data_IF_045136679845
#
_entry.id   IF_045136679845
#
_cell.length_a   1.000
_cell.length_b   1.000
_cell.length_c   1.000
_cell.angle_alpha   90.00
_cell.angle_beta   90.00
_cell.angle_gamma   90.00
#
_symmetry.space_group_name_H-M   'P 1'
#
loop_
_entity.id
_entity.type
_entity.pdbx_description
1 polymer ?
#
# COMPACT_ATOMS: atom_id res chain seq x y z
N UNK A 1 8.73 -16.17 -11.23
CA UNK A 1 7.25 -16.36 -11.33
C UNK A 1 6.45 -16.34 -10.10
N UNK A 2 5.67 -16.34 -9.65
CA UNK A 2 4.61 -17.19 -8.31
C UNK A 2 4.46 -18.30 -8.61
N UNK A 3 4.70 -19.00 -7.51
CA UNK A 3 3.54 -20.05 -7.59
C UNK A 3 2.71 -20.48 -5.89
N UNK A 4 1.47 -21.01 -6.19
CA UNK A 4 1.11 -21.00 -5.48
C UNK A 4 0.77 -22.83 -5.15
N UNK A 5 1.29 -22.95 -4.17
CA UNK A 5 1.26 -24.68 -3.77
C UNK A 5 0.50 -25.00 -2.30
N UNK A 6 -0.71 -26.03 -3.22
CA UNK A 6 -1.67 -26.20 -1.71
C UNK A 6 -1.50 -27.57 -1.59
N UNK A 7 -0.19 -28.67 -1.54
CA UNK A 7 0.04 -29.54 -1.99
C UNK A 7 -0.91 -30.21 -0.21
N UNK A 8 -0.31 -29.39 0.84
CA UNK A 8 -0.28 -29.78 2.63
C UNK A 8 -1.83 -29.49 2.89
N UNK A 9 -2.48 -28.88 1.73
CA UNK A 9 -4.37 -28.77 2.18
C UNK A 9 -4.61 -30.47 1.07
N UNK A 10 -4.29 -31.07 0.82
CA UNK A 10 -5.19 -32.17 0.28
C UNK A 10 -5.39 -33.12 1.29
N UNK A 11 -5.18 -32.84 2.63
CA UNK A 11 -5.08 -34.06 3.44
C UNK A 11 -6.99 -33.62 4.01
N UNK A 12 -7.11 -32.08 4.04
CA UNK A 12 -8.55 -31.37 4.66
C UNK A 12 -9.49 -30.98 3.47
N UNK A 13 -8.55 -31.26 2.29
CA UNK A 13 -9.64 -30.67 1.36
C UNK A 13 -9.99 -31.85 -0.18
N UNK A 14 -10.35 -32.80 -0.43
CA UNK A 14 -10.85 -34.11 -1.18
C UNK A 14 -10.94 -33.30 -2.42
N UNK A 15 -10.89 -33.96 -3.54
CA UNK A 15 -10.17 -33.25 -4.80
C UNK A 15 -11.58 -32.54 -5.73
N UNK A 16 -13.14 -33.40 -5.55
CA UNK A 16 -14.53 -33.33 -5.59
C UNK A 16 -14.49 -31.77 -4.90
N UNK A 17 -14.22 -31.69 -3.83
CA UNK A 17 -14.51 -30.21 -3.10
C UNK A 17 -14.08 -29.26 -3.85
N UNK A 18 -12.84 -29.40 -4.87
CA UNK A 18 -12.55 -27.75 -5.20
C UNK A 18 -13.12 -27.92 -6.63
N UNK A 19 -13.39 -29.13 -7.30
CA UNK A 19 -14.44 -29.35 -8.53
C UNK A 19 -15.91 -28.73 -8.28
N UNK A 20 -16.11 -28.68 -7.40
CA UNK A 20 -17.36 -28.41 -6.82
C UNK A 20 -17.71 -27.11 -6.33
N UNK A 21 -16.43 -26.15 -5.64
CA UNK A 21 -16.13 -24.42 -5.93
C UNK A 21 -16.26 -24.08 -6.87
N UNK A 22 -15.51 -24.34 -7.80
CA UNK A 22 -15.63 -23.93 -9.26
C UNK A 22 -16.48 -23.56 -9.67
N UNK A 23 -17.70 -23.64 -9.47
CA UNK A 23 -18.74 -23.00 -10.40
C UNK A 23 -18.86 -21.87 -9.16
N UNK A 24 -18.74 -21.27 -8.59
CA UNK A 24 -19.27 -20.39 -7.08
C UNK A 24 -18.06 -19.58 -7.55
N UNK A 25 -17.05 -20.25 -7.61
CA UNK A 25 -15.60 -19.16 -8.20
C UNK A 25 -15.77 -18.65 -9.65
N UNK A 26 -15.57 -19.17 -10.72
CA UNK A 26 -16.21 -18.97 -12.23
C UNK A 26 -17.40 -17.82 -11.88
N UNK A 27 -18.24 -17.92 -11.21
CA UNK A 27 -19.11 -17.03 -11.23
C UNK A 27 -18.90 -15.42 -10.58
N UNK A 28 -18.08 -15.86 -9.22
CA UNK A 28 -17.78 -14.28 -8.95
C UNK A 28 -15.87 -13.79 -9.38
N UNK A 29 -15.54 -14.89 -10.15
CA UNK A 29 -14.70 -13.82 -11.50
C UNK A 29 -15.34 -13.73 -12.56
N UNK A 30 -16.49 -14.31 -13.23
CA UNK A 30 -16.95 -13.43 -14.15
C UNK A 30 -17.71 -12.26 -13.71
N UNK A 31 -18.39 -11.90 -12.27
CA UNK A 31 -19.11 -10.91 -12.35
C UNK A 31 -17.58 -9.57 -11.72
N UNK A 32 -16.66 -10.32 -11.35
CA UNK A 32 -15.85 -9.76 -11.12
C UNK A 32 -14.57 -8.26 -12.56
N UNK A 33 -14.88 -9.47 -13.32
CA UNK A 33 -14.37 -9.06 -14.97
C UNK A 33 -15.25 -8.16 -15.83
N UNK A 34 -16.85 -8.32 -14.97
CA UNK A 34 -17.75 -7.96 -16.13
C UNK A 34 -18.08 -6.85 -15.29
N UNK A 35 -17.62 -6.13 -13.87
CA UNK A 35 -17.83 -5.22 -13.41
C UNK A 35 -19.57 -4.97 -12.65
N UNK A 36 -19.62 -6.15 -12.27
CA UNK A 36 -21.36 -6.45 -12.14
C UNK A 36 -21.46 -6.80 -10.84
N UNK A 37 -20.28 -7.13 -9.88
CA UNK A 37 -19.75 -7.55 -8.40
C UNK A 37 -20.55 -6.46 -7.24
N UNK A 38 -21.09 -6.73 -5.97
CA UNK A 38 -20.93 -5.33 -5.21
C UNK A 38 -19.71 -5.03 -4.78
N UNK A 39 -19.99 -3.51 -4.42
CA UNK A 39 -18.46 -3.17 -4.63
C UNK A 39 -17.88 -2.45 -5.75
N UNK A 40 -18.33 -2.73 -7.07
CA UNK A 40 -17.72 -2.81 -8.37
C UNK A 40 -17.54 -1.29 -8.67
N UNK A 41 -17.73 -0.39 -7.94
CA UNK A 41 -17.19 1.15 -7.99
C UNK A 41 -15.94 1.25 -7.50
N UNK A 42 -15.38 0.11 -7.04
CA UNK A 42 -13.59 0.01 -6.18
C UNK A 42 -12.80 -0.71 -7.07
N UNK A 43 -13.27 -1.17 -8.27
CA UNK A 43 -12.30 -2.08 -8.63
C UNK A 43 -11.28 -1.65 -9.97
N UNK A 44 -11.05 -0.14 -9.57
CA UNK A 44 -10.27 0.58 -10.53
C UNK A 44 -8.73 -0.18 -10.42
N UNK A 45 -8.70 -1.58 -9.56
CA UNK A 45 -6.95 -1.56 -8.99
C UNK A 45 -6.73 -2.55 -9.63
N UNK A 46 -7.90 -3.55 -10.45
CA UNK A 46 -7.57 -4.19 -11.46
C UNK A 46 -6.46 -4.06 -12.62
N UNK A 47 -6.61 -2.83 -13.03
CA UNK A 47 -6.19 -2.09 -14.27
C UNK A 47 -4.94 -1.69 -13.85
N UNK A 48 -5.11 -0.85 -12.55
CA UNK A 48 -3.62 0.21 -12.13
C UNK A 48 -1.99 -0.79 -12.74
N UNK A 49 -1.52 -2.18 -13.17
CA UNK A 49 -0.75 -2.58 -13.60
C UNK A 49 -0.55 -2.22 -15.26
N UNK A 50 -1.67 -1.51 -15.75
CA UNK A 50 -1.67 -1.02 -17.58
C UNK A 50 -1.11 -0.07 -17.68
N UNK A 51 -0.54 0.87 -16.70
CA UNK A 51 0.14 2.26 -16.04
C UNK A 51 -0.39 3.03 -17.34
N UNK A 52 -1.86 2.98 -17.16
CA UNK A 52 -2.63 4.25 -18.05
C UNK A 52 -2.63 5.27 -18.10
N UNK A 53 -2.18 5.96 -16.77
CA UNK A 53 -1.75 7.16 -16.35
C UNK A 53 -0.51 7.22 -16.73
N UNK A 54 0.64 7.02 -17.96
CA UNK A 54 1.74 7.49 -18.04
C UNK A 54 2.37 9.11 -17.65
N UNK A 55 1.63 10.31 -17.34
CA UNK A 55 1.87 11.35 -16.97
C UNK A 55 1.90 11.39 -15.54
N UNK A 56 1.46 10.48 -14.59
CA UNK A 56 1.14 10.81 -13.20
C UNK A 56 2.48 10.44 -12.98
N UNK A 57 2.81 8.97 -13.59
CA UNK A 57 3.81 8.16 -13.32
C UNK A 57 5.07 9.06 -13.91
N UNK A 58 5.26 9.78 -14.70
CA UNK A 58 6.51 10.83 -15.06
C UNK A 58 6.57 12.10 -13.62
N UNK A 59 5.45 12.20 -13.04
CA UNK A 59 5.59 13.26 -12.64
C UNK A 59 5.87 12.64 -11.48
N UNK A 60 5.56 11.10 -10.85
CA UNK A 60 6.12 10.84 -9.09
C UNK A 60 7.62 10.18 -9.44
N UNK A 61 7.96 10.01 -10.52
CA UNK A 61 9.49 9.66 -10.97
C UNK A 61 10.13 11.19 -10.65
N UNK A 62 9.94 11.97 -11.21
CA UNK A 62 10.48 13.84 -11.43
C UNK A 62 10.24 13.71 -9.72
N UNK A 63 9.43 14.11 -9.15
CA UNK A 63 9.11 14.24 -7.64
C UNK A 63 10.04 13.24 -6.55
N UNK A 64 10.35 12.17 -7.00
CA UNK A 64 10.89 11.08 -6.36
C UNK A 64 12.32 11.32 -6.50
N UNK A 65 13.12 11.97 -7.71
CA UNK A 65 14.41 12.33 -8.29
C UNK A 65 14.87 13.94 -6.97
N UNK A 66 14.28 14.54 -7.46
CA UNK A 66 13.99 16.29 -6.91
C UNK A 66 14.16 15.40 -5.47
N UNK A 67 13.12 14.72 -4.57
CA UNK A 67 13.20 14.61 -3.47
C UNK A 67 14.73 14.31 -2.56
N UNK A 68 15.03 12.83 -3.83
CA UNK A 68 16.35 12.29 -3.28
C UNK A 68 17.34 12.84 -3.28
N UNK A 69 17.69 14.05 -4.20
CA UNK A 69 18.78 14.71 -3.94
C UNK A 69 18.64 16.20 -2.82
N UNK A 70 17.33 16.59 -2.63
CA UNK A 70 17.09 17.67 -1.91
C UNK A 70 16.78 17.48 -0.30
N UNK A 71 16.26 16.12 -0.40
CA UNK A 71 16.26 16.13 1.33
C UNK A 71 16.80 14.49 2.14
N UNK A 72 17.02 15.09 3.30
CA UNK A 72 17.48 13.67 4.18
C UNK A 72 16.75 12.58 4.61
N UNK A 73 15.27 13.27 5.27
CA UNK A 73 14.38 12.80 5.20
C UNK A 73 12.84 12.91 4.43
N UNK A 74 12.39 12.04 4.18
CA UNK A 74 10.43 11.76 3.72
C UNK A 74 9.90 11.36 4.96
N UNK A 75 8.67 12.28 5.36
CA UNK A 75 8.11 12.00 6.07
C UNK A 75 6.84 11.64 5.62
N UNK A 76 6.28 10.52 5.34
CA UNK A 76 5.07 9.68 4.72
C UNK A 76 4.25 10.41 5.93
N UNK A 77 2.81 10.60 6.37
CA UNK A 77 1.45 11.03 6.65
C UNK A 77 0.84 10.45 6.38
N UNK A 78 0.27 9.07 6.87
CA UNK A 78 -0.88 8.62 6.28
C UNK A 78 -1.17 7.41 7.14
N UNK A 79 -2.38 6.71 7.14
CA UNK A 79 -2.63 5.61 7.73
C UNK A 79 -3.33 4.58 7.31
N UNK A 80 -3.32 3.34 7.91
CA UNK A 80 -4.16 2.21 6.81
C UNK A 80 -3.46 1.91 5.56
N UNK A 81 -4.19 2.26 4.38
CA UNK A 81 -4.06 1.86 3.22
C UNK A 81 -3.20 2.87 2.34
N UNK A 82 -3.35 4.05 3.40
CA UNK A 82 -2.18 5.26 3.31
C UNK A 82 -0.67 4.92 3.64
N UNK A 83 -0.50 4.03 4.36
CA UNK A 83 0.69 3.42 5.30
C UNK A 83 1.17 2.20 4.91
N UNK A 84 0.31 1.25 5.02
CA UNK A 84 0.87 -0.06 5.24
C UNK A 84 1.34 -0.94 4.01
N UNK A 85 0.73 -0.15 2.94
CA UNK A 85 1.04 -0.86 1.50
C UNK A 85 3.02 -0.01 0.76
N UNK A 86 2.87 1.66 1.28
CA UNK A 86 4.25 1.41 1.11
C UNK A 86 5.18 1.64 1.99
N UNK A 87 4.98 1.00 3.34
CA UNK A 87 6.05 0.43 4.56
C UNK A 87 6.19 -0.82 3.92
N UNK A 88 5.09 -1.57 3.52
CA UNK A 88 5.51 -3.06 2.96
C UNK A 88 6.12 -3.26 2.03
N UNK A 89 6.54 -2.45 0.76
CA UNK A 89 7.26 -2.37 0.00
C UNK A 89 8.43 -1.90 0.13
N UNK A 90 8.59 -1.22 1.09
CA UNK A 90 10.10 0.01 1.56
C UNK A 90 10.79 -1.25 2.28
N UNK A 91 10.54 -2.13 3.34
CA UNK A 91 10.89 -3.04 4.18
C UNK A 91 11.55 -3.66 3.55
N UNK A 92 10.55 -4.53 2.78
CA UNK A 92 10.70 -5.95 1.81
C UNK A 92 11.93 -5.51 1.12
N UNK A 93 11.87 -4.36 0.45
CA UNK A 93 12.95 -4.20 -0.80
C UNK A 93 14.49 -3.54 -0.08
N UNK A 94 14.53 -2.97 0.87
CA UNK A 94 15.78 -2.09 1.54
C UNK A 94 16.15 -2.69 2.36
N UNK A 95 17.45 -2.02 2.36
CA UNK A 95 18.67 -3.19 3.26
C UNK A 95 17.98 -3.18 5.13
N UNK A 96 18.15 -4.24 5.70
CA UNK A 96 18.14 -4.26 6.88
C UNK A 96 17.94 -3.77 8.19
N UNK A 97 19.11 -2.69 7.79
CA UNK A 97 19.87 -1.72 8.30
C UNK A 97 19.91 -0.23 8.01
N UNK A 98 18.89 -0.20 6.62
CA UNK A 98 18.61 0.83 6.13
C UNK A 98 18.65 2.23 6.70
N UNK A 99 17.59 2.12 8.23
CA UNK A 99 17.76 3.64 9.25
C UNK A 99 19.21 3.68 10.01
N UNK A 100 20.13 2.83 9.83
CA UNK A 100 21.17 2.87 10.72
C UNK A 100 22.30 3.85 9.86
N UNK A 101 22.17 3.23 8.60
CA UNK A 101 23.04 3.66 7.22
C UNK A 101 23.09 5.35 7.17
N UNK A 102 24.41 5.29 7.06
CA UNK A 102 24.55 7.22 5.98
C UNK A 102 23.64 7.47 4.86
N UNK A 103 23.78 8.81 4.64
CA UNK A 103 22.83 9.07 3.53
C UNK A 103 23.35 8.61 2.45
N UNK A 104 24.90 8.69 2.35
CA UNK A 104 25.73 8.27 1.48
C UNK A 104 26.16 6.93 0.59
N UNK A 105 25.54 6.19 1.78
CA UNK A 105 25.28 4.63 1.48
C UNK A 105 24.03 4.28 1.50
N UNK A 106 22.81 4.94 0.90
CA UNK A 106 21.43 4.97 0.82
C UNK A 106 21.26 5.18 -0.47
N UNK A 107 20.17 4.62 -1.40
CA UNK A 107 19.88 4.77 -2.48
C UNK A 107 18.85 6.13 -2.49
N UNK A 108 18.33 6.19 -1.30
CA UNK A 108 16.89 7.84 -1.09
C UNK A 108 17.49 8.16 0.25
N UNK A 109 16.62 9.39 0.59
CA UNK A 109 16.04 10.02 2.05
C UNK A 109 15.66 9.03 2.85
N UNK A 110 15.70 9.07 3.92
CA UNK A 110 15.31 8.01 5.42
C UNK A 110 13.44 8.32 5.64
N UNK A 111 13.04 7.18 5.00
CA UNK A 111 11.75 7.01 4.61
C UNK A 111 11.15 6.75 6.43
N UNK A 112 10.46 8.01 6.77
CA UNK A 112 9.32 7.85 8.02
C UNK A 112 8.12 7.94 8.16
N UNK A 113 7.33 7.20 8.78
CA UNK A 113 6.45 7.62 8.49
C UNK A 113 5.79 7.93 10.05
N UNK A 114 4.10 9.04 9.76
CA UNK A 114 3.63 9.70 10.64
C UNK A 114 2.16 9.39 10.68
N UNK A 115 1.22 9.78 11.97
CA UNK A 115 -0.08 10.07 11.51
C UNK A 115 -0.76 8.70 11.20
N UNK A 116 0.26 7.61 11.36
CA UNK A 116 -0.57 6.27 11.56
C UNK A 116 -0.98 6.18 13.13
N UNK A 117 -1.20 6.79 14.09
CA UNK A 117 -1.44 6.72 15.58
C UNK A 117 -1.34 8.15 16.38
N UNK A 118 -1.82 8.27 17.36
CA UNK A 118 -2.42 9.79 18.25
C UNK A 118 -0.99 9.89 19.33
N UNK A 119 -0.04 8.78 19.35
CA UNK A 119 0.84 9.46 20.31
C UNK A 119 1.89 10.66 20.12
N UNK A 120 1.50 11.74 21.37
CA UNK A 120 2.32 12.85 21.31
C UNK A 120 3.86 12.36 21.28
N UNK A 121 4.34 11.07 22.37
CA UNK A 121 5.38 10.74 22.81
C UNK A 121 6.12 10.69 20.95
N UNK A 122 5.45 9.84 20.54
CA UNK A 122 6.37 9.39 19.12
C UNK A 122 6.25 10.96 18.17
N UNK A 123 5.41 11.78 17.95
CA UNK A 123 5.26 13.55 17.42
C UNK A 123 6.64 13.56 18.03
N UNK A 124 6.92 13.68 19.37
CA UNK A 124 7.93 14.79 19.88
C UNK A 124 9.01 14.03 19.67
N UNK A 125 9.44 13.15 19.68
CA UNK A 125 10.85 12.28 19.07
C UNK A 125 10.84 12.67 17.67
N UNK A 126 9.69 12.22 17.04
CA UNK A 126 10.15 12.52 15.21
C UNK A 126 10.55 13.95 15.07
N UNK A 127 9.94 14.95 16.34
CA UNK A 127 10.32 16.14 15.82
C UNK A 127 11.85 17.00 16.49
N UNK A 128 12.08 16.22 17.36
CA UNK A 128 13.51 16.21 17.99
C UNK A 128 14.62 15.26 16.59
N UNK A 129 14.40 14.17 16.19
CA UNK A 129 15.05 14.11 15.07
C UNK A 129 15.06 14.62 13.97
N UNK A 130 13.82 15.31 13.59
CA UNK A 130 14.27 15.71 12.10
C UNK A 130 14.52 17.47 12.90
N UNK A 131 14.74 18.01 13.57
CA UNK A 131 15.25 19.53 13.71
C UNK A 131 16.33 19.09 13.29
N UNK A 132 16.27 20.39 12.31
CA UNK A 132 17.66 20.94 11.70
C UNK A 132 18.03 19.96 10.42
N UNK A 133 17.16 18.95 9.95
CA UNK A 133 17.40 17.93 8.54
C UNK A 133 16.72 19.29 7.75
N UNK A 134 17.00 18.52 6.42
CA UNK A 134 16.48 18.61 5.02
C UNK A 134 15.17 17.91 5.21
N UNK A 135 14.25 18.17 5.43
CA UNK A 135 12.61 17.53 5.40
C UNK A 135 11.51 17.49 4.36
N UNK A 136 10.90 17.00 3.81
CA UNK A 136 9.91 16.70 2.90
C UNK A 136 9.01 16.11 3.51
N UNK A 137 7.57 16.20 3.34
CA UNK A 137 6.33 15.64 3.66
C UNK A 137 5.81 15.05 2.08
N UNK A 138 5.08 14.00 2.38
CA UNK A 138 3.82 13.33 1.94
C UNK A 138 3.22 12.97 2.35
N UNK A 139 1.98 13.90 2.15
CA UNK A 139 0.89 13.88 3.27
C UNK A 139 -0.39 12.98 2.72
N UNK A 140 -0.76 11.66 2.75
CA UNK A 140 -1.35 11.03 2.30
C UNK A 140 -3.18 10.82 2.91
N UNK A 141 -4.15 10.93 2.59
CA UNK A 141 -5.15 11.19 2.54
C UNK A 141 -6.48 11.14 1.43
N UNK A 142 -7.23 10.88 1.43
CA UNK A 142 -8.55 10.67 -0.22
C UNK A 142 -9.32 11.94 0.60
N UNK A 143 -10.05 11.49 1.41
CA UNK A 143 -11.21 12.90 2.44
C UNK A 143 -10.23 13.77 2.69
N UNK A 144 -8.64 14.31 3.09
CA UNK A 144 -8.04 15.13 3.88
C UNK A 144 -8.85 15.10 5.70
N UNK A 145 -9.59 14.51 6.10
CA UNK A 145 -10.22 14.94 6.88
C UNK A 145 -10.18 13.76 8.15
N UNK A 146 -9.51 12.31 7.81
CA UNK A 146 -8.94 11.54 8.56
C UNK A 146 -8.00 12.07 9.63
N UNK A 147 -8.27 11.39 10.82
CA UNK A 147 -8.12 12.67 12.24
C UNK A 147 -6.18 12.24 12.65
N UNK A 148 -5.79 10.83 12.36
CA UNK A 148 -4.69 10.95 13.00
C UNK A 148 -3.73 11.59 11.41
N UNK A 149 -3.69 11.37 10.47
CA UNK A 149 -3.34 12.29 9.70
C UNK A 149 -3.08 13.92 9.89
N UNK A 150 -4.28 14.03 10.12
CA UNK A 150 -4.65 15.77 10.05
C UNK A 150 -3.66 16.30 11.00
N UNK A 151 -4.08 15.78 12.28
CA UNK A 151 -3.55 16.02 13.39
C UNK A 151 -1.90 15.81 13.02
N UNK A 152 -0.87 14.90 12.76
CA UNK A 152 0.29 14.63 12.75
C UNK A 152 0.80 15.99 11.64
N UNK A 153 0.16 16.02 10.21
CA UNK A 153 0.38 16.96 9.61
C UNK A 153 0.40 18.49 10.15
N UNK A 154 -0.40 18.58 10.93
CA UNK A 154 -0.62 20.14 12.08
C UNK A 154 0.96 20.33 12.61
N UNK A 155 0.87 19.20 13.30
CA UNK A 155 2.02 19.52 14.56
C UNK A 155 3.01 19.47 13.98
N UNK A 156 3.70 18.35 13.23
CA UNK A 156 4.60 18.65 12.28
C UNK A 156 5.39 19.56 11.28
N UNK A 157 3.98 20.28 10.47
CA UNK A 157 4.24 21.47 9.80
C UNK A 157 4.72 22.38 10.65
N UNK A 158 3.66 22.73 11.93
CA UNK A 158 4.33 23.82 12.59
C UNK A 158 5.62 24.09 13.10
N UNK A 159 5.92 22.54 14.05
CA UNK A 159 7.38 22.70 14.15
C UNK A 159 8.25 22.50 13.16
N UNK A 160 8.37 22.37 11.84
CA UNK A 160 9.15 22.13 10.68
C UNK A 160 9.54 23.63 9.88
N UNK A 161 7.89 23.68 9.54
CA UNK A 161 7.35 24.74 8.71
C UNK A 161 6.84 26.15 8.95
N UNK A 162 7.29 26.52 10.39
CA UNK A 162 6.62 27.91 10.71
C UNK A 162 6.95 28.81 10.07
N UNK A 163 8.80 28.63 10.34
CA UNK A 163 9.83 29.74 9.38
C UNK A 163 10.17 29.61 8.33
N UNK A 164 9.91 28.71 7.57
CA UNK A 164 10.38 27.88 6.02
C UNK A 164 9.48 29.09 5.50
N UNK A 165 10.42 29.61 4.25
CA UNK A 165 9.35 30.39 3.24
C UNK A 165 9.09 29.61 2.47
N UNK A 166 7.59 30.59 1.54
CA UNK A 166 6.75 29.85 0.70
C UNK A 166 6.58 28.75 -0.20
N UNK A 167 8.16 29.37 -0.82
CA UNK A 167 8.50 28.40 -1.60
C UNK A 167 9.45 26.61 -1.31
N UNK A 168 10.24 27.02 0.18
CA UNK A 168 10.46 26.11 0.62
C UNK A 168 9.35 24.98 0.92
N UNK A 169 8.61 25.55 1.41
CA UNK A 169 6.57 24.74 1.58
C UNK A 169 6.45 23.83 0.73
N UNK A 170 6.33 24.76 -0.43
CA UNK A 170 5.85 24.22 -1.14
C UNK A 170 6.51 23.18 -2.54
N UNK A 171 7.91 23.27 -2.47
CA UNK A 171 8.77 22.03 -2.99
C UNK A 171 8.72 21.04 -1.90
N UNK A 172 8.40 21.10 -0.97
CA UNK A 172 8.78 19.74 0.18
C UNK A 172 7.55 19.61 1.20
N UNK A 173 6.44 19.90 0.60
CA UNK A 173 5.04 19.47 1.30
C UNK A 173 4.46 18.77 -0.31
N UNK A 174 4.34 17.63 0.02
CA UNK A 174 3.63 17.01 -1.10
C UNK A 174 2.19 16.34 -0.42
N UNK A 175 0.90 16.86 -1.37
CA UNK A 175 0.00 16.01 -1.18
C UNK A 175 -0.86 14.97 -1.99
N UNK A 176 -1.29 13.51 -1.50
CA UNK A 176 -1.45 12.83 -2.07
C UNK A 176 -2.86 12.40 -1.63
N UNK A 177 -3.83 12.77 -2.34
CA UNK A 177 -5.49 13.34 -2.21
C UNK A 177 -6.44 12.70 -3.82
N UNK A 178 -7.52 13.01 -3.02
CA UNK A 178 -9.04 12.71 -4.04
C UNK A 178 -8.67 13.65 -5.44
N UNK A 179 -8.74 13.48 -6.46
CA UNK A 179 -8.76 14.37 -7.42
C UNK A 179 -9.68 15.82 -7.40
N UNK A 180 -10.59 16.13 -6.62
CA UNK A 180 -10.96 17.36 -7.24
C UNK A 180 -11.55 18.44 -5.72
N UNK A 181 -12.11 16.64 -4.73
CA UNK A 181 -12.20 17.20 -3.38
C UNK A 181 -11.82 16.58 -2.29
N UNK A 182 -11.94 17.22 -1.32
CA UNK A 182 -11.29 16.94 0.06
C UNK A 182 -10.53 18.00 0.89
N UNK A 183 -10.39 18.00 2.11
CA UNK A 183 -10.11 19.01 2.65
C UNK A 183 -8.22 19.73 2.11
N UNK A 184 -7.46 18.36 2.22
CA UNK A 184 -6.46 18.67 1.65
C UNK A 184 -5.76 19.07 0.35
N UNK A 185 -7.33 18.30 -0.84
CA UNK A 185 -7.21 19.32 -2.60
C UNK A 185 -7.36 20.56 -2.01
N UNK A 186 -8.32 21.27 -1.23
CA UNK A 186 -8.26 22.63 -0.64
C UNK A 186 -7.11 23.49 -0.40
N UNK A 187 -6.52 23.00 0.47
CA UNK A 187 -5.60 23.26 0.58
C UNK A 187 -4.20 23.25 -0.27
N UNK A 188 -3.80 22.19 -0.82
CA UNK A 188 -2.91 22.17 -1.99
C UNK A 188 -3.33 23.22 -3.50
N UNK A 189 -4.63 23.51 -3.79
CA UNK A 189 -4.56 24.29 -4.46
C UNK A 189 -4.46 26.10 -3.91
N UNK A 190 -4.78 25.78 -2.54
CA UNK A 190 -4.58 27.44 -1.92
C UNK A 190 -3.22 27.86 -1.74
N UNK A 191 -2.51 26.83 -1.58
CA UNK A 191 -0.85 27.08 -1.37
C UNK A 191 -0.17 26.48 -2.55
N UNK A 192 -0.92 26.22 -3.59
CA UNK A 192 -0.27 25.43 -4.62
C UNK A 192 0.77 24.94 -4.67
N UNK A 193 0.49 23.25 -3.74
CA UNK A 193 1.44 22.17 -3.64
C UNK A 193 1.02 21.22 -4.43
N UNK A 194 2.36 20.77 -4.68
CA UNK A 194 2.37 19.64 -5.70
C UNK A 194 1.85 18.62 -4.80
N UNK A 195 0.35 18.10 -6.13
CA UNK A 195 -0.57 17.28 -5.67
C UNK A 195 -0.17 15.52 -6.63
N UNK A 196 -0.64 14.45 -6.32
CA UNK A 196 -0.78 12.99 -6.91
C UNK A 196 -2.24 12.66 -6.64
N UNK A 197 -3.13 11.80 -7.54
CA UNK A 197 -4.45 11.63 -7.29
C UNK A 197 -5.18 10.16 -6.53
N UNK A 198 -4.94 10.48 -5.75
CA UNK A 198 -5.63 8.60 -5.21
C UNK A 198 -7.08 8.47 -6.00
N UNK A 199 -7.06 7.24 -6.87
CA UNK A 199 -8.10 6.91 -7.97
C UNK A 199 -9.49 6.80 -7.08
N UNK A 200 -10.80 7.37 -7.67
CA UNK A 200 -12.13 7.00 -7.59
C UNK A 200 -12.13 5.92 -6.65
N UNK A 201 -11.97 5.02 -7.81
CA UNK A 201 -12.63 3.80 -8.34
C UNK A 201 -11.48 2.53 -7.63
N UNK A 202 -10.46 3.41 -6.48
CA UNK A 202 -9.14 2.52 -5.86
C UNK A 202 -9.71 2.92 -4.36
N UNK A 203 -10.34 1.60 -3.90
CA UNK A 203 -10.22 1.44 -2.12
C UNK A 203 -8.85 1.75 -1.63
N UNK A 204 -8.82 2.15 -0.47
CA UNK A 204 -7.26 2.69 0.01
C UNK A 204 -6.22 1.05 0.58
N UNK A 205 -6.84 0.22 1.02
CA UNK A 205 -6.17 -1.02 1.11
C UNK A 205 -5.56 -1.25 -0.08
N UNK A 206 -6.04 -1.21 -1.50
CA UNK A 206 -5.83 -1.21 -2.63
C UNK A 206 -4.97 -0.55 -3.34
N UNK A 207 -4.43 0.48 -2.93
CA UNK A 207 -3.49 1.80 -3.40
C UNK A 207 -2.14 1.74 -3.16
N UNK A 208 -1.89 0.46 -3.35
CA UNK A 208 -0.48 0.66 -3.09
C UNK A 208 0.72 0.79 -4.48
N UNK A 209 -0.42 0.34 -5.45
CA UNK A 209 0.13 0.69 -7.15
C UNK A 209 -0.32 2.23 -7.20
N UNK A 210 -0.86 3.02 -6.53
CA UNK A 210 -1.27 4.31 -7.15
C UNK A 210 -0.06 5.12 -6.15
N UNK A 211 -0.21 6.91 -6.45
CA UNK A 211 0.73 7.47 -6.18
C UNK A 211 1.16 7.27 -4.66
N UNK A 212 0.17 6.75 -4.19
CA UNK A 212 0.18 6.31 -2.62
C UNK A 212 1.15 6.00 -2.19
N UNK A 213 1.32 4.49 -2.65
CA UNK A 213 2.38 3.86 -2.76
C UNK A 213 3.50 4.16 -3.31
N UNK A 214 3.34 4.37 -4.80
CA UNK A 214 4.96 4.70 -5.53
C UNK A 214 5.75 5.51 -5.68
N UNK A 215 4.92 7.10 -5.16
CA UNK A 215 6.08 7.99 -4.61
C UNK A 215 6.87 7.30 -3.43
N UNK A 216 6.05 7.28 -2.20
CA UNK A 216 7.36 7.06 -1.20
C UNK A 216 8.24 5.98 -1.64
N UNK A 217 7.73 5.11 -2.20
CA UNK A 217 8.98 3.52 -2.90
C UNK A 217 9.83 4.43 -3.94
N UNK A 218 9.71 4.90 -4.96
CA UNK A 218 10.07 5.77 -5.41
C UNK A 218 11.24 6.53 -4.96
N UNK A 219 11.07 7.35 -3.95
CA UNK A 219 12.09 8.21 -3.30
C UNK A 219 13.04 7.22 -2.73
N UNK A 220 12.19 6.02 -1.80
CA UNK A 220 13.17 5.50 -0.91
C UNK A 220 14.71 4.53 -2.19
N UNK A 221 14.63 4.99 -3.34
CA UNK A 221 15.38 4.56 -4.47
C UNK A 221 15.14 3.17 -4.83
N UNK A 222 13.62 2.86 -4.90
CA UNK A 222 13.07 1.51 -5.34
C UNK A 222 12.53 1.30 -6.72
N UNK A 223 12.89 0.55 -8.00
CA UNK A 223 12.59 0.73 -9.35
C UNK A 223 10.90 0.48 -8.49
N UNK A 224 10.23 1.48 -9.10
CA UNK A 224 8.35 1.32 -9.50
C UNK A 224 8.40 0.89 -10.44
N UNK A 225 9.19 0.97 -12.08
CA UNK A 225 8.88 0.40 -13.10
C UNK A 225 9.00 -1.19 -13.27
N UNK A 226 9.99 -1.46 -12.59
CA UNK A 226 9.92 -3.37 -12.50
C UNK A 226 8.90 -3.92 -10.82
N UNK A 227 8.59 -3.24 -10.18
CA UNK A 227 7.55 -3.13 -9.09
C UNK A 227 6.43 -3.33 -10.31
N UNK A 228 5.79 -2.36 -10.96
CA UNK A 228 4.84 -2.38 -11.81
C UNK A 228 4.53 -3.26 -12.83
N UNK A 229 6.28 -3.51 -13.11
CA UNK A 229 6.23 -5.17 -14.60
C UNK A 229 5.71 -6.19 -13.76
N UNK A 230 6.65 -6.33 -12.24
CA UNK A 230 5.66 -7.51 -11.96
C UNK A 230 4.32 -7.72 -11.46
N UNK A 231 3.74 -6.47 -11.22
CA UNK A 231 2.31 -7.03 -10.84
C UNK A 231 1.45 -6.80 -12.39
N UNK A 232 2.03 -6.69 -13.61
CA UNK A 232 1.82 -6.63 -14.65
C UNK A 232 1.65 -8.09 -15.30
N UNK A 233 2.57 -8.62 -14.73
CA UNK A 233 2.92 -10.21 -15.23
C UNK A 233 2.41 -10.80 -14.45
N UNK A 234 1.90 -10.58 -13.34
CA UNK A 234 1.11 -11.66 -12.62
C UNK A 234 -0.68 -11.45 -12.78
N UNK A 235 -0.77 -10.36 -13.07
CA UNK A 235 -2.22 -10.14 -13.95
C UNK A 235 -2.04 -11.21 -15.26
N UNK A 236 -1.13 -11.08 -15.62
CA UNK A 236 -1.22 -11.10 -17.45
C UNK A 236 -0.86 -13.05 -17.00
N UNK A 237 -0.45 -13.58 -15.67
CA UNK A 237 -0.58 -14.89 -16.16
C UNK A 237 -1.78 -15.13 -15.03
N UNK A 238 -2.95 -14.45 -14.29
CA UNK A 238 -4.21 -14.86 -14.25
C UNK A 238 -5.08 -14.70 -15.33
N UNK A 239 -5.05 -13.73 -16.45
CA UNK A 239 -5.50 -13.98 -17.29
C UNK A 239 -5.53 -14.37 -18.60
N UNK A 240 -4.07 -14.84 -18.50
CA UNK A 240 -3.83 -16.15 -19.83
C UNK A 240 -4.30 -17.17 -19.50
N UNK A 241 -4.15 -17.25 -18.24
CA UNK A 241 -4.66 -19.39 -17.86
C UNK A 241 -6.13 -19.50 -17.88
N UNK A 242 -6.70 -20.68 -18.41
CA UNK A 242 -8.19 -20.61 -18.97
C UNK A 242 -8.43 -21.45 -17.83
N UNK A 243 -7.63 -22.30 -17.37
CA UNK A 243 -8.34 -23.12 -16.02
C UNK A 243 -8.40 -22.44 -14.74
N UNK A 244 -9.29 -22.31 -14.25
CA UNK A 244 -9.83 -21.65 -13.24
C UNK A 244 -9.06 -21.86 -11.84
N UNK A 245 -8.93 -22.92 -11.87
CA UNK A 245 -7.96 -23.69 -10.88
C UNK A 245 -6.77 -23.99 -10.98
N UNK A 246 -5.99 -23.49 -11.97
CA UNK A 246 -4.76 -23.51 -12.40
C UNK A 246 -4.19 -21.66 -12.04
N UNK A 247 -4.96 -21.10 -12.38
CA UNK A 247 -4.78 -19.62 -11.52
C UNK A 247 -4.54 -19.40 -10.04
N UNK A 248 -3.29 -19.21 -9.85
CA UNK A 248 -2.61 -19.10 -8.45
C UNK A 248 -3.36 -18.39 -7.91
N UNK A 249 -4.52 -17.14 -7.77
CA UNK A 249 -4.86 -16.40 -7.05
C UNK A 249 -6.24 -16.84 -7.03
N UNK A 250 -7.03 -17.70 -7.93
CA UNK A 250 -8.35 -17.91 -7.69
C UNK A 250 -8.46 -19.33 -6.73
N UNK A 251 -7.32 -20.19 -7.26
CA UNK A 251 -7.23 -21.46 -6.35
C UNK A 251 -6.65 -21.08 -4.62
N UNK A 252 -6.31 -19.94 -4.60
CA UNK A 252 -5.82 -19.63 -3.18
C UNK A 252 -7.13 -19.14 -2.72
N UNK A 253 -7.95 -18.29 -3.72
CA UNK A 253 -9.53 -17.96 -2.77
C UNK A 253 -10.38 -19.37 -2.87
N UNK A 254 -10.28 -20.25 -3.37
CA UNK A 254 -10.80 -21.62 -3.16
C UNK A 254 -10.65 -22.30 -1.62
N UNK A 255 -9.28 -22.42 -1.73
CA UNK A 255 -8.66 -23.38 -1.09
C UNK A 255 -8.80 -22.83 0.54
N UNK A 256 -9.01 -21.44 0.64
CA UNK A 256 -9.57 -20.70 2.02
C UNK A 256 -10.53 -20.60 2.01
N UNK A 257 -11.47 -20.44 1.30
CA UNK A 257 -13.15 -20.51 1.40
C UNK A 257 -13.20 -22.09 2.19
N UNK A 258 -12.63 -23.21 0.92
CA UNK A 258 -13.20 -24.51 1.48
C UNK A 258 -12.46 -24.40 3.12
N UNK A 259 -11.60 -24.10 3.14
CA UNK A 259 -11.41 -24.45 4.79
C UNK A 259 -11.86 -23.48 5.44
N UNK A 260 -12.40 -22.51 5.36
CA UNK A 260 -13.34 -21.72 6.09
C UNK A 260 -14.48 -22.48 6.24
N UNK A 261 -14.89 -22.80 5.57
CA UNK A 261 -16.57 -23.98 5.48
C UNK A 261 -15.98 -25.28 6.29
N UNK A 262 -15.12 -25.66 6.51
CA UNK A 262 -14.51 -26.72 7.51
C UNK A 262 -14.23 -26.26 8.87
N UNK A 263 -14.66 -24.92 9.15
CA UNK A 263 -14.14 -24.52 10.63
C UNK A 263 -13.00 -23.69 10.67
N UNK A 264 -12.61 -23.71 9.75
CA UNK A 264 -11.03 -23.00 10.39
C UNK A 264 -10.90 -21.68 9.63
N UNK A 265 -11.05 -20.97 10.99
CA UNK A 265 -11.67 -19.52 11.26
C UNK A 265 -10.57 -18.13 11.38
N UNK A 266 -9.39 -18.90 11.71
CA UNK A 266 -7.96 -18.47 11.42
C UNK A 266 -7.26 -18.53 10.27
N UNK A 267 -6.64 -17.78 9.41
CA UNK A 267 -5.56 -18.09 8.90
C UNK A 267 -4.26 -17.16 9.00
N UNK A 268 -3.04 -18.08 8.79
CA UNK A 268 -2.01 -17.65 9.69
C UNK A 268 -0.96 -17.38 8.16
N UNK A 269 -0.74 -15.71 7.76
CA UNK A 269 0.33 -15.57 6.46
C UNK A 269 1.66 -15.42 7.53
N UNK A 270 2.62 -17.08 7.89
CA UNK A 270 3.70 -16.69 7.90
C UNK A 270 4.96 -16.84 6.76
N UNK A 271 5.68 -15.56 7.50
CA UNK A 271 7.01 -14.98 6.91
C UNK A 271 8.51 -15.41 7.47
N UNK A 272 9.66 -16.61 6.44
CA UNK A 272 11.01 -16.61 7.04
C UNK A 272 11.50 -15.50 6.80
N UNK A 273 11.45 -13.95 6.22
CA UNK A 273 12.39 -13.24 6.66
C UNK A 273 11.97 -11.70 7.18
N UNK A 274 12.66 -11.03 7.99
CA UNK A 274 12.07 -10.25 9.01
C UNK A 274 11.53 -9.10 8.06
N UNK A 275 12.05 -8.73 7.09
CA UNK A 275 11.41 -7.79 6.04
C UNK A 275 10.41 -7.61 5.55
N UNK A 276 9.93 -9.03 5.83
CA UNK A 276 8.24 -9.03 5.43
C UNK A 276 7.24 -9.14 6.22
N UNK A 277 7.58 -8.84 7.46
CA UNK A 277 6.85 -8.07 8.75
C UNK A 277 5.99 -7.35 8.07
N UNK A 278 6.17 -6.16 7.47
CA UNK A 278 4.57 -5.09 7.26
C UNK A 278 4.45 -5.37 6.57
N UNK A 279 4.75 -6.62 5.16
CA UNK A 279 3.84 -7.44 4.04
C UNK A 279 2.67 -7.80 5.06
N UNK A 280 3.19 -8.93 5.92
CA UNK A 280 1.98 -9.36 6.68
C UNK A 280 1.01 -8.44 7.34
N UNK A 281 1.87 -7.69 7.54
CA UNK A 281 0.29 -6.40 8.49
C UNK A 281 -0.23 -5.40 7.05
N UNK A 282 0.02 -5.43 5.55
CA UNK A 282 -0.72 -4.93 4.32
C UNK A 282 -1.55 -6.28 4.55
N UNK A 283 -1.06 -7.36 4.49
CA UNK A 283 -1.98 -8.52 4.23
C UNK A 283 -2.97 -8.70 5.35
N UNK A 284 -3.00 -8.71 6.27
CA UNK A 284 -3.84 -8.63 6.97
C UNK A 284 -5.11 -6.89 7.38
N UNK A 285 -4.86 -6.16 6.69
CA UNK A 285 -5.90 -5.17 6.22
C UNK A 285 -6.20 -5.53 5.07
N UNK A 286 -5.69 -6.08 3.82
CA UNK A 286 -6.27 -6.62 3.04
C UNK A 286 -7.48 -7.68 3.22
N UNK A 287 -7.40 -8.70 3.79
CA UNK A 287 -8.45 -9.29 4.04
C UNK A 287 -9.52 -9.23 4.97
N UNK A 288 -8.66 -8.64 6.10
CA UNK A 288 -9.85 -8.38 7.36
C UNK A 288 -11.15 -7.19 6.92
N UNK A 289 -10.22 -6.17 6.44
CA UNK A 289 -11.20 -5.21 6.41
C UNK A 289 -12.14 -5.52 4.48
N UNK A 290 -11.89 -6.31 3.99
CA UNK A 290 -12.56 -6.82 2.81
C UNK A 290 -13.42 -8.39 3.28
N UNK A 291 -12.80 -9.22 4.02
CA UNK A 291 -13.79 -10.59 3.95
C UNK A 291 -14.25 -10.54 5.41
N UNK A 292 -13.82 -9.50 6.57
CA UNK A 292 -14.72 -10.30 7.78
C UNK A 292 -15.72 -8.41 7.89
N UNK A 293 -16.87 -9.10 7.28
CA UNK A 293 -18.21 -8.67 7.87
C UNK A 293 -19.11 -9.36 8.09
N UNK A 294 -20.21 -8.65 8.28
CA UNK A 294 -21.40 -9.12 8.83
C UNK A 294 -21.44 -10.59 9.30
N UNK A 295 -20.35 -10.34 10.76
CA UNK A 295 -20.71 -11.31 11.66
C UNK A 295 -19.85 -12.24 10.96
N UNK A 296 -18.92 -12.78 9.60
CA UNK A 296 -18.45 -13.35 8.88
C UNK A 296 -16.95 -13.25 8.88
N UNK A 297 -16.01 -13.83 7.84
CA UNK A 297 -14.99 -13.87 8.08
C UNK A 297 -13.69 -14.86 7.96
N UNK A 298 -12.67 -14.87 7.53
CA UNK A 298 -11.53 -15.59 8.34
C UNK A 298 -10.35 -14.34 8.83
N UNK A 299 -10.43 -14.88 10.53
CA UNK A 299 -9.61 -13.77 11.12
C UNK A 299 -7.88 -13.62 10.31
N UNK A 300 -7.25 -13.05 10.08
CA UNK A 300 -6.37 -12.93 9.47
C UNK A 300 -4.83 -12.53 10.29
N UNK A 301 -4.13 -13.61 10.25
CA UNK A 301 -2.80 -13.16 11.67
C UNK A 301 -1.58 -13.37 10.83
N UNK A 302 -0.53 -12.80 11.17
CA UNK A 302 0.81 -12.70 10.73
C UNK A 302 2.03 -13.20 11.63
N UNK A 303 2.59 -13.99 11.10
CA UNK A 303 3.87 -14.53 11.70
C UNK A 303 4.88 -14.50 11.08
N UNK A 304 6.22 -13.94 11.86
CA UNK A 304 7.88 -14.18 11.74
C UNK A 304 8.09 -15.45 12.00
N UNK A 305 8.84 -16.66 10.99
CA UNK A 305 9.70 -17.49 11.41
C UNK A 305 11.06 -17.19 10.78
N UNK A 306 12.14 -18.25 11.89
CA UNK A 306 11.47 -18.59 12.93
C UNK A 306 12.18 -17.94 14.26
N UNK A 307 11.80 -16.48 14.23
CA UNK A 307 12.35 -15.46 15.08
C UNK A 307 12.18 -15.86 16.69
#
# INVERSE_FOLDING_TARGET
MLHFDDQMTRDFIASHELDAISGQLGAACFELDQRTCPGSEYIGWLDLPDRENKEELTRVRKCAERLREEVDYLVVIGIGGSYLGARAVIEALSHHFDAQLPNDRRSGPKIIFAGHQLSSDYLYDLKELLRGRRVAFNVISKSGTTTEPAVAFRVLREALFRDASEDVFRKRVIITTDRQRGALRRLAEERDLETFVIPDDVGGRFSVLTPVGLLPVAVAGIDIDELLDGAASSRDQEVQETELLKKPAARYAAVRTLLARKGYTTEILGAYEPSMRMFTEWWKQLFGESACKDGRGVIPLGVDFTT
#
